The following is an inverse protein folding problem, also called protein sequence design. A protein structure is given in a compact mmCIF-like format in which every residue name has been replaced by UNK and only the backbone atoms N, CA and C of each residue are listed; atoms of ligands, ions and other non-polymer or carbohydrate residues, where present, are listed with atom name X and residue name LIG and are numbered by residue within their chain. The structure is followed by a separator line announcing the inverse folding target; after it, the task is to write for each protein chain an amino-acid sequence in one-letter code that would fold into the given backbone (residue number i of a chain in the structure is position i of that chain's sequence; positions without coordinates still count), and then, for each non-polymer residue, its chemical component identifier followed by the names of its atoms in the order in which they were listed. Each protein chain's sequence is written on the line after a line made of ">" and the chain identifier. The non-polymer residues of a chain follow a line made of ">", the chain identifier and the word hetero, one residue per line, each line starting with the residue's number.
data_IF_884163677757
#
_entry.id   IF_884163677757
#
_cell.length_a   1.000
_cell.length_b   1.000
_cell.length_c   1.000
_cell.angle_alpha   90.00
_cell.angle_beta   90.00
_cell.angle_gamma   90.00
#
_symmetry.space_group_name_H-M   'P 1'
#
loop_
_entity.id
_entity.type
_entity.pdbx_description
1 polymer ?
#
# COMPACT_ATOMS: atom_id res chain seq x y z
N UNK A 1 -0.25 -1.15 -9.12
CA UNK A 1 0.24 -2.88 -8.98
C UNK A 1 1.52 -2.78 -9.19
N UNK A 2 2.28 -1.61 -8.05
CA UNK A 2 3.77 -1.55 -8.63
C UNK A 2 4.62 -1.76 -7.14
N UNK A 3 3.72 -2.03 -6.35
CA UNK A 3 4.86 -2.34 -5.06
C UNK A 3 4.78 -3.36 -4.48
N UNK A 4 5.23 -4.94 -5.46
CA UNK A 4 5.17 -6.15 -4.77
C UNK A 4 6.29 -6.78 -6.03
N UNK A 5 7.12 -5.43 -6.86
CA UNK A 5 8.24 -6.02 -7.53
C UNK A 5 9.07 -5.01 -7.00
N UNK A 6 9.85 -5.85 -6.03
CA UNK A 6 10.96 -5.59 -5.24
C UNK A 6 12.41 -5.09 -6.58
N UNK A 7 13.08 -4.33 -5.93
CA UNK A 7 14.10 -3.84 -7.25
C UNK A 7 15.23 -4.07 -6.87
N UNK A 8 16.42 -4.43 -7.91
CA UNK A 8 17.57 -4.95 -8.25
C UNK A 8 18.40 -3.65 -6.83
N UNK A 9 19.64 -4.32 -6.37
CA UNK A 9 20.55 -3.42 -5.22
C UNK A 9 20.69 -2.31 -6.33
N UNK A 10 21.12 -3.28 -7.18
CA UNK A 10 22.49 -1.70 -8.39
C UNK A 10 21.69 -1.03 -8.81
N UNK A 11 20.07 -1.11 -9.32
CA UNK A 11 19.49 -0.43 -9.98
C UNK A 11 19.17 0.60 -8.79
N UNK A 12 18.45 0.36 -7.56
CA UNK A 12 18.54 1.10 -6.45
C UNK A 12 19.15 2.47 -6.27
N UNK A 13 20.46 2.07 -6.43
CA UNK A 13 21.45 2.94 -6.01
C UNK A 13 21.91 3.83 -7.03
N UNK A 14 21.50 3.23 -8.48
CA UNK A 14 21.84 4.49 -9.80
C UNK A 14 20.46 5.71 -9.76
N UNK A 15 19.44 5.16 -9.39
CA UNK A 15 17.95 5.62 -9.21
C UNK A 15 18.30 7.23 -8.08
N UNK A 16 19.00 6.25 -7.14
CA UNK A 16 19.11 7.82 -5.84
C UNK A 16 19.99 8.39 -6.01
N UNK A 17 21.11 7.63 -7.13
CA UNK A 17 22.56 8.65 -7.33
C UNK A 17 23.58 8.35 -5.90
N UNK A 18 23.39 7.15 -5.81
CA UNK A 18 24.09 6.96 -4.77
C UNK A 18 25.51 5.99 -5.05
N UNK A 19 26.59 5.92 -4.62
CA UNK A 19 27.31 4.58 -4.41
C UNK A 19 26.76 3.34 -3.89
N UNK A 20 27.48 2.32 -4.60
CA UNK A 20 26.91 0.81 -4.04
C UNK A 20 27.23 0.37 -3.11
N UNK A 21 28.45 1.44 -2.44
CA UNK A 21 28.67 0.89 -0.93
C UNK A 21 27.73 1.78 -0.19
N UNK A 22 27.38 3.41 -0.23
CA UNK A 22 26.61 3.88 0.64
C UNK A 22 24.84 3.08 0.59
N UNK A 23 24.89 2.95 -0.44
CA UNK A 23 23.59 2.09 -1.11
C UNK A 23 23.27 0.72 0.22
N UNK A 24 24.75 -0.20 -0.22
CA UNK A 24 24.44 -1.77 0.25
C UNK A 24 24.54 -1.18 2.09
N UNK A 25 25.61 -0.17 2.84
CA UNK A 25 24.71 0.28 3.93
C UNK A 25 23.40 0.78 4.99
N UNK A 26 23.40 1.49 3.27
CA UNK A 26 21.60 1.92 3.58
C UNK A 26 20.62 0.37 4.07
N UNK A 27 20.67 -0.03 2.62
CA UNK A 27 20.01 -1.31 2.69
C UNK A 27 20.16 -2.33 3.93
N UNK A 28 21.28 -2.76 4.64
CA UNK A 28 21.38 -3.31 5.78
C UNK A 28 20.51 -2.77 7.29
N UNK A 29 21.18 -1.06 7.24
CA UNK A 29 19.96 -0.53 8.08
C UNK A 29 19.07 -0.80 8.05
N UNK A 30 18.11 -0.35 6.84
CA UNK A 30 16.24 -1.10 7.10
C UNK A 30 16.19 -1.89 6.38
N UNK A 31 16.72 -3.03 6.91
CA UNK A 31 16.81 -4.53 7.07
C UNK A 31 17.14 -4.71 8.11
N UNK A 32 17.53 -4.49 9.08
CA UNK A 32 17.89 -4.53 10.49
C UNK A 32 16.90 -3.68 11.18
N UNK A 33 16.47 -2.45 10.70
CA UNK A 33 15.25 -2.00 11.19
C UNK A 33 13.69 -2.52 10.87
N UNK A 34 13.78 -3.67 9.99
CA UNK A 34 12.36 -4.20 9.70
C UNK A 34 11.48 -3.45 9.08
N UNK A 35 12.14 -2.73 8.19
CA UNK A 35 11.73 -1.34 6.80
C UNK A 35 11.38 -2.16 5.55
N UNK A 36 12.57 -3.19 5.21
CA UNK A 36 12.61 -3.97 3.96
C UNK A 36 13.14 -5.52 4.01
N UNK A 37 12.83 -6.06 3.16
CA UNK A 37 13.23 -7.38 2.82
C UNK A 37 14.21 -7.83 1.84
N UNK A 38 15.68 -8.71 1.44
CA UNK A 38 16.26 -8.72 0.29
C UNK A 38 16.72 -10.42 0.36
N UNK A 39 16.15 -10.62 -1.20
CA UNK A 39 16.33 -11.63 -1.49
C UNK A 39 17.48 -12.15 -2.42
N UNK A 40 18.49 -12.80 -2.05
CA UNK A 40 19.53 -13.26 -3.19
C UNK A 40 19.19 -13.50 -4.42
N UNK A 41 19.67 -12.92 -5.29
CA UNK A 41 18.99 -13.65 -6.73
C UNK A 41 20.07 -13.10 -7.85
N UNK A 42 20.12 -14.62 -8.74
CA UNK A 42 21.22 -14.67 -9.71
C UNK A 42 20.51 -13.23 -11.10
N UNK A 43 21.38 -12.53 -11.24
CA UNK A 43 20.92 -11.95 -12.01
C UNK A 43 22.35 -11.44 -13.52
N UNK A 44 21.78 -11.90 -14.47
CA UNK A 44 22.91 -11.46 -15.85
C UNK A 44 24.22 -12.72 -15.20
N UNK A 45 24.33 -13.77 -14.24
CA UNK A 45 25.37 -14.58 -13.86
C UNK A 45 26.03 -14.05 -12.81
N UNK A 46 25.65 -13.24 -12.37
CA UNK A 46 25.90 -12.27 -10.58
C UNK A 46 24.87 -12.26 -9.95
N UNK A 47 25.57 -12.71 -8.70
CA UNK A 47 25.10 -13.05 -7.58
C UNK A 47 24.81 -11.40 -6.91
N UNK A 48 23.06 -10.83 -6.41
CA UNK A 48 22.96 -10.09 -6.31
C UNK A 48 21.69 -9.88 -5.27
N UNK A 49 21.12 -8.81 -4.58
CA UNK A 49 20.27 -8.82 -3.89
C UNK A 49 18.86 -8.04 -4.66
N UNK A 50 17.60 -8.20 -4.37
CA UNK A 50 16.53 -7.69 -4.74
C UNK A 50 16.16 -7.56 -3.27
N UNK A 51 15.45 -5.88 -3.59
CA UNK A 51 15.12 -5.25 -2.43
C UNK A 51 13.51 -5.43 -2.45
N UNK A 52 12.81 -5.65 -1.31
CA UNK A 52 11.25 -5.58 -1.48
C UNK A 52 10.89 -4.51 -0.26
N UNK A 53 10.13 -3.56 -0.35
CA UNK A 53 9.68 -2.57 0.91
C UNK A 53 8.45 -3.57 1.70
N UNK A 54 8.29 -3.77 3.31
CA UNK A 54 7.89 -4.22 4.06
C UNK A 54 6.55 -3.12 4.49
N UNK A 55 6.68 -2.28 4.13
CA UNK A 55 6.01 -1.10 4.24
C UNK A 55 4.99 -1.13 3.19
N UNK A 56 3.62 -1.81 3.59
CA UNK A 56 2.21 -1.88 3.06
C UNK A 56 2.02 -0.44 3.26
N UNK A 57 1.64 0.16 2.33
CA UNK A 57 0.93 1.77 1.49
C UNK A 57 -0.48 1.04 2.18
N UNK A 58 -1.26 1.63 3.25
CA UNK A 58 -2.74 1.09 3.27
C UNK A 58 -3.41 1.51 2.05
N UNK A 59 -3.60 0.59 0.93
CA UNK A 59 -4.65 0.64 0.34
C UNK A 59 -5.98 1.49 0.53
N UNK A 60 -6.09 2.46 -0.07
CA UNK A 60 -7.48 3.12 0.12
C UNK A 60 -8.39 2.34 -0.98
N UNK A 61 -8.00 1.43 -1.72
CA UNK A 61 -8.71 0.24 -2.59
C UNK A 61 -9.76 0.16 -1.69
N UNK A 62 -9.77 -0.76 -0.57
CA UNK A 62 -11.19 -0.94 -0.11
C UNK A 62 -12.21 0.06 0.22
N UNK A 63 -12.39 1.15 -0.18
CA UNK A 63 -13.03 2.67 0.25
C UNK A 63 -13.00 3.32 -0.79
N UNK A 64 -12.81 2.93 -1.82
CA UNK A 64 -12.19 4.32 -2.65
C UNK A 64 -13.99 4.76 -3.49
N UNK A 65 -14.67 4.24 -3.55
CA UNK A 65 -16.01 3.70 -4.34
C UNK A 65 -16.86 4.19 -2.91
N UNK A 66 -16.67 4.68 -1.36
CA UNK A 66 -17.06 4.82 -0.77
C UNK A 66 -18.03 6.38 -0.71
N UNK A 67 -19.47 6.11 -0.61
CA UNK A 67 -20.30 7.66 -0.20
C UNK A 67 -19.82 8.41 0.27
N UNK A 68 -18.99 8.43 1.81
CA UNK A 68 -18.38 8.75 2.83
C UNK A 68 -17.19 10.05 1.98
N UNK A 69 -16.55 9.12 1.29
CA UNK A 69 -15.74 10.28 0.41
C UNK A 69 -15.49 11.37 -0.15
N UNK A 70 -16.97 11.64 -0.95
CA UNK A 70 -17.17 12.81 -1.09
C UNK A 70 -18.83 13.37 -0.39
N UNK A 71 -19.22 12.85 0.50
CA UNK A 71 -20.35 13.28 1.23
C UNK A 71 -20.01 14.58 2.12
N UNK A 72 -21.01 15.36 0.97
CA UNK A 72 -20.91 17.08 1.46
C UNK A 72 -21.41 17.26 3.66
N UNK A 73 -22.25 16.41 4.04
CA UNK A 73 -22.64 16.32 5.19
C UNK A 73 -21.39 15.43 5.98
N UNK A 74 -20.24 15.25 5.61
CA UNK A 74 -19.34 13.68 6.74
C UNK A 74 -19.34 14.81 8.02
N UNK A 75 -19.04 15.69 7.77
CA UNK A 75 -18.57 16.83 9.12
C UNK A 75 -19.89 16.70 10.18
N UNK A 76 -20.85 16.72 9.45
CA UNK A 76 -22.14 16.46 10.39
C UNK A 76 -22.24 15.37 10.54
N UNK A 77 -21.57 14.25 9.95
CA UNK A 77 -22.02 12.77 10.50
C UNK A 77 -21.82 12.12 11.70
N UNK A 78 -22.67 11.53 12.61
CA UNK A 78 -22.27 10.89 13.75
C UNK A 78 -23.08 10.64 14.64
N UNK A 79 -23.22 9.57 15.27
CA UNK A 79 -23.87 8.37 15.99
C UNK A 79 -25.00 9.38 17.02
N UNK A 80 -26.10 9.43 16.84
CA UNK A 80 -27.30 10.18 17.24
C UNK A 80 -26.86 11.59 17.02
N UNK A 81 -26.74 12.28 15.51
CA UNK A 81 -27.03 13.21 14.85
C UNK A 81 -28.10 13.09 14.45
N UNK A 82 -27.56 14.23 13.52
CA UNK A 82 -29.16 14.72 12.38
C UNK A 82 -29.33 13.59 11.17
N UNK A 83 -27.70 13.68 11.08
CA UNK A 83 -27.15 12.57 9.95
C UNK A 83 -26.04 11.64 10.77
N UNK A 84 -26.57 10.60 11.03
CA UNK A 84 -26.14 9.44 11.43
C UNK A 84 -25.69 8.19 10.54
N UNK A 85 -24.53 7.67 10.23
CA UNK A 85 -23.96 6.52 9.51
C UNK A 85 -24.51 5.18 9.84
N UNK A 86 -25.33 4.83 11.08
CA UNK A 86 -26.15 3.61 11.29
C UNK A 86 -27.58 4.20 10.18
N UNK A 87 -27.87 5.29 10.33
CA UNK A 87 -28.87 5.15 9.65
C UNK A 87 -28.77 5.84 8.05
N UNK A 88 -27.84 5.65 7.54
CA UNK A 88 -27.66 5.91 6.07
C UNK A 88 -27.57 5.57 5.06
N UNK A 89 -28.88 5.48 4.20
CA UNK A 89 -29.36 4.53 2.97
C UNK A 89 -27.98 4.58 1.96
N UNK A 90 -27.29 5.56 1.71
CA UNK A 90 -26.28 5.82 0.97
C UNK A 90 -25.01 4.66 1.08
N UNK A 91 -24.30 4.65 2.81
CA UNK A 91 -23.76 3.49 3.42
C UNK A 91 -23.92 2.29 3.30
N UNK A 92 -25.56 2.37 3.58
CA UNK A 92 -25.79 0.89 3.60
C UNK A 92 -25.95 0.52 2.32
N UNK A 93 -26.29 0.95 0.89
CA UNK A 93 -25.86 0.19 -0.01
C UNK A 93 -24.50 -0.33 -0.57
N UNK A 94 -23.65 1.17 -0.25
CA UNK A 94 -22.66 0.58 -0.59
C UNK A 94 -22.01 -0.83 0.29
N UNK A 95 -22.39 -0.18 1.44
CA UNK A 95 -22.02 -1.71 2.40
C UNK A 95 -22.41 -3.29 1.58
N UNK A 96 -23.87 -3.16 1.73
CA UNK A 96 -24.50 -4.49 0.80
C UNK A 96 -23.66 -4.88 -0.59
N UNK A 97 -23.72 -3.76 -1.53
CA UNK A 97 -23.00 -4.14 -2.69
C UNK A 97 -21.64 -4.73 -2.40
N UNK A 98 -20.53 -4.13 -1.34
CA UNK A 98 -19.49 -4.28 -1.16
C UNK A 98 -19.32 -5.85 0.15
N UNK A 99 -20.29 -6.16 0.64
CA UNK A 99 -20.07 -7.00 1.41
C UNK A 99 -21.08 -8.36 1.40
N UNK A 100 -21.52 -9.06 0.43
CA UNK A 100 -21.98 -10.60 -0.52
C UNK A 100 -22.08 -10.62 -1.94
N UNK A 101 -21.56 -11.04 -2.11
CA UNK A 101 -21.90 -12.18 -3.28
C UNK A 101 -21.28 -11.36 -4.81
N UNK A 102 -20.32 -11.31 -5.69
CA UNK A 102 -20.43 -11.09 -7.06
C UNK A 102 -19.28 -10.79 -7.24
N UNK A 103 -18.13 -10.82 -6.90
CA UNK A 103 -17.26 -11.44 -7.66
C UNK A 103 -17.32 -12.04 -8.70
N UNK A 104 -18.28 -12.34 -9.71
CA UNK A 104 -17.96 -12.79 -11.29
C UNK A 104 -18.45 -12.02 -12.47
N UNK A 105 -17.42 -11.85 -12.95
CA UNK A 105 -17.36 -10.87 -14.30
C UNK A 105 -15.93 -10.12 -14.40
#
# INVERSE_FOLDING_TARGET
>A
MESENGILQCEMWKRLGLSSREGSRLAQRFEEKGEIERDRVLHEGRWTYKLYSKRRHASLDSIRDSPCLRCDDIDRCFEGGERSPISCEYLTRWIMENSGEGRRG
#
